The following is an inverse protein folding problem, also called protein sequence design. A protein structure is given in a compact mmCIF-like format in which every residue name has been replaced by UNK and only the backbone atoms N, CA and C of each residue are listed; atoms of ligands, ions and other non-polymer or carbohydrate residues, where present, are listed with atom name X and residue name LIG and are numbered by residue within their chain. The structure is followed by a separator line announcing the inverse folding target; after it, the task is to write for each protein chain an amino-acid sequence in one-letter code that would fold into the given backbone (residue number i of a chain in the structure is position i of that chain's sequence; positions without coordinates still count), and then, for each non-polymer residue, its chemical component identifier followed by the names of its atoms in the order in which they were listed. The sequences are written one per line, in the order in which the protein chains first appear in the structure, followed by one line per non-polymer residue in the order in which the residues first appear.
data_IF_443504057228
#
_entry.id   IF_443504057228
#
_cell.length_a   1.000
_cell.length_b   1.000
_cell.length_c   1.000
_cell.angle_alpha   90.00
_cell.angle_beta   90.00
_cell.angle_gamma   90.00
#
_symmetry.space_group_name_H-M   'P 1'
#
loop_
_entity.id
_entity.type
_entity.pdbx_description
1 polymer ?
#
# COMPACT_ATOMS: atom_id res chain seq x y z
N UNK A 1 -24.27 1.32 -34.01
CA UNK A 1 -24.05 0.23 -33.46
C UNK A 1 -21.97 0.57 -33.59
N UNK A 2 -21.71 0.92 -32.85
CA UNK A 2 -20.08 1.04 -32.62
C UNK A 2 -19.45 -0.09 -31.81
N UNK A 3 -18.35 -1.32 -32.35
CA UNK A 3 -17.85 -2.43 -31.50
C UNK A 3 -17.19 -1.85 -30.17
N UNK A 4 -18.15 -3.23 -29.12
CA UNK A 4 -17.13 -3.61 -27.83
C UNK A 4 -16.57 -3.72 -28.08
N UNK A 5 -15.39 -2.94 -28.19
CA UNK A 5 -13.60 -3.83 -27.87
C UNK A 5 -13.76 -4.61 -26.81
N UNK A 6 -13.93 -5.72 -26.82
CA UNK A 6 -13.31 -6.44 -25.68
C UNK A 6 -11.94 -5.99 -25.37
N UNK A 7 -11.42 -4.86 -24.86
CA UNK A 7 -10.21 -4.91 -24.82
C UNK A 7 -9.45 -6.03 -23.76
N UNK A 8 -8.98 -6.56 -24.26
CA UNK A 8 -8.39 -8.18 -23.61
C UNK A 8 -7.52 -7.61 -22.36
N UNK A 9 -7.47 -7.68 -21.01
CA UNK A 9 -7.66 -6.74 -19.63
C UNK A 9 -6.08 -7.98 -19.65
N UNK A 10 -4.87 -7.34 -20.34
CA UNK A 10 -3.83 -7.90 -20.36
C UNK A 10 -3.52 -8.46 -18.88
N UNK A 11 -4.21 -9.47 -18.09
CA UNK A 11 -4.23 -9.76 -16.98
C UNK A 11 -2.77 -9.89 -16.11
N UNK A 12 -2.01 -9.02 -15.55
CA UNK A 12 -1.03 -9.36 -14.83
C UNK A 12 -0.54 -11.09 -14.17
N UNK A 13 0.60 -11.26 -14.94
CA UNK A 13 0.72 -12.63 -14.76
C UNK A 13 1.48 -13.00 -13.26
N UNK A 14 1.59 -11.64 -12.99
CA UNK A 14 3.00 -12.06 -12.18
C UNK A 14 2.38 -10.99 -10.67
N UNK A 15 2.15 -11.55 -9.36
CA UNK A 15 1.98 -10.91 -8.20
C UNK A 15 2.83 -10.82 -7.18
N UNK A 16 2.18 -9.57 -6.02
CA UNK A 16 3.66 -9.75 -4.79
C UNK A 16 2.71 -9.29 -3.82
N UNK A 17 3.34 -9.81 -2.45
CA UNK A 17 3.25 -9.65 -1.18
C UNK A 17 4.26 -9.75 0.07
N UNK A 18 4.66 -8.49 0.71
CA UNK A 18 5.75 -8.57 1.67
C UNK A 18 5.36 -9.86 3.01
N UNK A 19 6.33 -10.09 3.29
CA UNK A 19 6.47 -11.37 4.41
C UNK A 19 7.65 -11.42 4.92
N UNK A 20 8.12 -12.39 5.61
CA UNK A 20 9.49 -12.65 6.71
C UNK A 20 10.38 -13.53 5.43
N UNK A 21 11.26 -14.25 6.16
CA UNK A 21 12.16 -15.02 5.49
C UNK A 21 11.24 -15.90 5.39
N UNK A 22 10.29 -16.71 5.99
CA UNK A 22 9.47 -18.08 6.24
C UNK A 22 8.38 -17.77 5.42
N UNK A 23 7.91 -16.66 4.81
CA UNK A 23 6.72 -16.93 4.04
C UNK A 23 6.31 -15.05 3.32
N UNK A 24 4.78 -15.25 2.40
CA UNK A 24 4.07 -13.88 2.34
C UNK A 24 3.49 -13.90 3.81
N UNK A 25 3.03 -12.53 3.94
CA UNK A 25 1.97 -12.08 5.13
C UNK A 25 0.41 -11.99 4.26
N UNK A 26 0.06 -11.99 5.22
CA UNK A 26 -1.78 -12.12 4.84
C UNK A 26 -2.40 -11.31 6.13
N UNK A 27 -3.19 -10.48 5.88
CA UNK A 27 -3.61 -10.06 6.99
C UNK A 27 -4.59 -10.77 7.79
N UNK A 28 -5.00 -10.62 8.93
CA UNK A 28 -5.66 -11.41 10.30
C UNK A 28 -6.48 -10.61 11.04
N UNK A 29 -6.22 -9.03 10.58
CA UNK A 29 -7.30 -8.01 11.68
C UNK A 29 -8.76 -8.41 10.51
N UNK A 30 -9.64 -8.26 11.02
CA UNK A 30 -11.08 -8.44 11.15
C UNK A 30 -12.01 -7.14 10.43
N UNK A 31 -11.07 -6.28 10.49
CA UNK A 31 -11.98 -4.86 9.90
C UNK A 31 -11.49 -4.70 8.02
N UNK A 32 -10.35 -5.67 7.27
CA UNK A 32 -10.26 -5.77 5.75
C UNK A 32 -10.89 -7.32 6.00
N UNK A 33 -11.80 -7.55 5.17
CA UNK A 33 -12.25 -8.90 4.65
C UNK A 33 -11.85 -9.27 3.62
N UNK A 34 -11.10 -8.48 3.02
CA UNK A 34 -9.51 -8.89 1.62
C UNK A 34 -8.20 -8.79 1.57
N UNK A 35 -7.63 -9.31 1.38
CA UNK A 35 -5.89 -9.30 1.12
C UNK A 35 -5.73 -8.93 -0.48
N UNK A 36 -5.32 -7.48 -0.45
CA UNK A 36 -4.85 -7.04 -2.29
C UNK A 36 -3.36 -7.88 -2.30
N UNK A 37 -3.61 -8.56 -3.79
CA UNK A 37 -2.24 -9.07 -4.11
C UNK A 37 -1.83 -8.12 -5.43
N UNK A 38 -0.75 -7.30 -4.92
CA UNK A 38 0.03 -6.49 -5.82
C UNK A 38 0.30 -6.40 -6.88
N UNK A 39 0.37 -5.95 -7.95
CA UNK A 39 0.66 -6.55 -9.80
C UNK A 39 1.70 -5.52 -10.01
N UNK A 40 2.36 -4.42 -8.90
CA UNK A 40 3.17 -3.50 -9.41
C UNK A 40 4.17 -3.71 -7.82
N UNK A 41 5.10 -4.02 -8.50
CA UNK A 41 6.22 -4.16 -7.19
C UNK A 41 6.76 -2.97 -6.75
N UNK A 42 6.84 -1.79 -7.48
CA UNK A 42 7.19 -0.87 -6.83
C UNK A 42 6.15 0.22 -5.96
N UNK A 43 5.07 -0.37 -5.52
CA UNK A 43 4.31 0.10 -4.39
C UNK A 43 4.64 -0.20 -2.94
N UNK A 44 5.47 -0.90 -3.00
CA UNK A 44 6.50 -1.46 -1.93
C UNK A 44 7.09 -0.59 -1.82
N UNK A 45 7.67 0.10 -2.62
CA UNK A 45 8.43 1.30 -2.33
C UNK A 45 8.15 2.57 -1.24
N UNK A 46 9.02 2.43 -0.25
CA UNK A 46 8.78 4.20 0.93
C UNK A 46 8.39 5.46 0.30
N UNK A 47 7.72 5.98 0.47
CA UNK A 47 7.65 7.40 -0.02
C UNK A 47 8.41 8.39 -0.13
N UNK A 48 9.59 8.23 0.79
CA UNK A 48 10.56 9.58 1.17
C UNK A 48 12.00 8.84 1.37
N UNK A 49 12.53 7.98 -0.11
CA UNK A 49 13.97 7.43 0.18
C UNK A 49 15.14 8.60 -0.37
N UNK A 50 15.26 9.43 1.12
CA UNK A 50 16.65 9.27 1.45
C UNK A 50 16.86 8.38 2.74
N UNK A 51 17.24 7.06 2.21
CA UNK A 51 16.82 6.15 3.53
C UNK A 51 18.65 6.51 4.00
N UNK A 52 18.00 7.31 5.16
CA UNK A 52 18.94 6.90 6.71
C UNK A 52 18.99 5.15 6.77
N UNK A 53 19.74 4.92 7.82
CA UNK A 53 20.30 3.72 8.06
C UNK A 53 19.47 2.88 8.52
N UNK A 54 18.49 4.16 9.27
CA UNK A 54 17.68 3.85 10.77
C UNK A 54 16.37 3.13 9.84
N UNK A 55 16.10 3.60 8.65
CA UNK A 55 15.10 3.02 7.52
C UNK A 55 15.31 1.44 7.02
N UNK A 56 16.98 1.63 6.67
CA UNK A 56 17.30 0.16 6.33
C UNK A 56 17.20 -0.76 7.44
N UNK A 57 17.66 -0.40 8.73
CA UNK A 57 17.53 -1.51 9.72
C UNK A 57 15.77 -1.62 9.82
N UNK A 58 14.75 -0.73 9.79
CA UNK A 58 13.46 -1.10 10.13
C UNK A 58 12.90 -2.04 9.18
N UNK A 59 13.29 -2.01 7.97
CA UNK A 59 12.88 -2.83 7.08
C UNK A 59 13.69 -4.47 6.94
N UNK A 60 14.83 -4.37 8.35
CA UNK A 60 14.99 -5.93 8.29
C UNK A 60 14.44 -6.96 8.50
N UNK A 61 14.65 -7.89 7.49
CA UNK A 61 13.51 -9.10 7.83
C UNK A 61 12.47 -9.10 7.03
N UNK A 62 12.33 -7.89 6.68
CA UNK A 62 11.02 -8.03 5.60
C UNK A 62 11.17 -8.15 4.05
N UNK A 63 10.62 -9.24 3.38
CA UNK A 63 11.53 -10.00 2.18
C UNK A 63 9.98 -9.75 0.97
N UNK A 64 10.28 -9.23 0.21
CA UNK A 64 9.20 -9.23 -1.27
C UNK A 64 8.85 -10.52 -2.08
N UNK A 65 7.73 -11.20 -1.84
CA UNK A 65 7.72 -12.10 -2.23
C UNK A 65 6.71 -12.03 -3.90
N UNK A 66 6.93 -12.94 -4.75
CA UNK A 66 6.12 -12.88 -6.19
C UNK A 66 5.85 -14.45 -6.18
N UNK A 67 5.06 -14.65 -7.03
CA UNK A 67 4.26 -15.85 -7.53
C UNK A 67 3.16 -15.64 -9.22
N UNK A 68 3.30 -16.59 -9.58
CA UNK A 68 2.92 -16.26 -10.77
C UNK A 68 1.21 -16.54 -11.02
N UNK A 69 0.34 -15.69 -11.34
CA UNK A 69 -1.24 -16.39 -11.21
C UNK A 69 -1.56 -17.62 -12.26
N UNK A 70 -0.90 -17.61 -13.37
CA UNK A 70 -1.34 -18.71 -14.10
C UNK A 70 -1.00 -20.26 -12.78
N UNK A 71 -0.51 -20.20 -11.73
CA UNK A 71 -0.16 -21.36 -10.45
C UNK A 71 -0.97 -20.95 -9.96
N UNK A 72 -1.79 -20.13 -9.80
CA UNK A 72 -2.91 -19.76 -8.89
C UNK A 72 -4.32 -20.32 -9.19
N UNK A 73 -4.40 -20.42 -10.84
CA UNK A 73 -5.59 -21.02 -11.25
C UNK A 73 -5.36 -22.81 -11.10
N UNK A 74 -3.90 -23.29 -11.05
CA UNK A 74 -3.93 -24.88 -11.01
C UNK A 74 -3.63 -25.38 -9.49
N UNK A 75 -3.40 -24.38 -8.65
CA UNK A 75 -2.44 -25.31 -7.31
C UNK A 75 -3.52 -24.97 -6.51
N UNK A 76 -5.05 -24.88 -6.82
CA UNK A 76 -5.89 -25.29 -5.56
C UNK A 76 -5.89 -26.81 -5.85
N UNK A 77 -5.31 -27.15 -5.12
CA UNK A 77 -6.12 -28.99 -3.92
C UNK A 77 -6.54 -28.52 -2.84
N UNK A 78 -7.48 -29.12 -2.76
CA UNK A 78 -8.68 -29.33 -2.06
C UNK A 78 -8.13 -30.31 -0.87
N UNK A 79 -7.84 -29.51 0.11
CA UNK A 79 -6.99 -30.69 1.73
C UNK A 79 -8.80 -31.13 1.95
N UNK A 80 -9.43 -32.15 1.62
CA UNK A 80 -10.16 -32.74 2.11
C UNK A 80 -10.70 -33.15 3.42
N UNK A 81 -9.29 -32.94 4.48
CA UNK A 81 -9.68 -32.91 5.84
C UNK A 81 -10.09 -31.90 6.50
N UNK A 82 -11.06 -31.12 6.52
CA UNK A 82 -11.73 -29.82 7.14
C UNK A 82 -12.56 -29.67 5.91
N UNK A 83 -13.81 -29.76 6.39
CA UNK A 83 -15.35 -29.29 5.89
C UNK A 83 -15.64 -28.07 5.49
N UNK A 84 -15.02 -27.30 4.13
CA UNK A 84 -15.70 -26.00 3.59
C UNK A 84 -14.14 -25.24 4.07
N UNK A 85 -12.80 -25.78 4.07
CA UNK A 85 -11.26 -24.87 3.86
C UNK A 85 -10.80 -25.55 3.04
N UNK A 86 -10.43 -24.59 1.82
CA UNK A 86 -9.30 -25.09 0.92
C UNK A 86 -8.19 -24.34 1.16
N UNK A 87 -7.13 -24.68 0.89
CA UNK A 87 -5.55 -24.94 1.39
C UNK A 87 -5.13 -24.39 0.39
N UNK A 88 -4.88 -22.93 -0.05
CA UNK A 88 -4.57 -22.55 -1.92
C UNK A 88 -2.63 -22.98 -1.37
N UNK A 89 -1.82 -23.53 -2.16
CA UNK A 89 -0.38 -23.28 -1.97
C UNK A 89 -0.04 -22.71 -3.64
N UNK A 90 0.49 -21.85 -3.43
CA UNK A 90 0.91 -20.98 -3.98
C UNK A 90 2.65 -20.93 -3.72
N UNK A 91 3.05 -21.16 -4.97
CA UNK A 91 4.74 -21.57 -5.46
C UNK A 91 5.10 -19.70 -5.31
N UNK A 92 5.55 -19.37 -3.99
CA UNK A 92 6.09 -18.22 -3.73
C UNK A 92 7.91 -17.98 -3.67
N UNK A 93 8.30 -17.27 -4.76
CA UNK A 93 9.61 -16.82 -5.10
C UNK A 93 10.12 -15.57 -3.90
N UNK A 94 11.16 -15.21 -3.57
CA UNK A 94 12.01 -14.46 -3.11
C UNK A 94 12.53 -13.11 -4.17
N UNK A 95 12.00 -11.98 -4.17
CA UNK A 95 12.36 -10.87 -5.03
C UNK A 95 12.74 -9.97 -4.37
N UNK A 96 13.12 -8.97 -4.69
CA UNK A 96 13.76 -7.44 -4.38
C UNK A 96 12.31 -6.37 -5.11
N UNK A 97 12.30 -5.11 -4.35
CA UNK A 97 11.65 -4.10 -4.84
C UNK A 97 12.42 -3.48 -6.15
N UNK A 98 12.02 -2.97 -7.04
CA UNK A 98 12.94 -2.48 -7.72
C UNK A 98 13.29 -1.04 -7.59
N UNK A 99 14.18 -0.70 -7.42
CA UNK A 99 14.38 1.35 -7.15
C UNK A 99 13.76 1.81 -8.08
N UNK A 100 13.18 3.01 -7.51
CA UNK A 100 12.28 3.90 -8.36
C UNK A 100 12.37 5.21 -7.34
N UNK A 101 12.25 6.47 -8.96
CA UNK A 101 12.45 7.74 -8.21
C UNK A 101 11.67 8.41 -7.64
N UNK A 102 10.89 7.60 -6.91
CA UNK A 102 9.07 7.78 -6.42
C UNK A 102 8.12 8.11 -7.07
N UNK A 103 7.21 8.29 -6.77
CA UNK A 103 6.18 8.25 -7.05
C UNK A 103 4.80 9.13 -6.72
N UNK A 104 3.49 9.74 -7.07
CA UNK A 104 2.50 10.86 -6.56
C UNK A 104 1.47 10.39 -6.62
N UNK A 105 -0.05 10.28 -5.56
CA UNK A 105 -0.98 10.24 -6.12
C UNK A 105 -2.00 10.59 -7.19
N UNK A 106 -2.25 9.68 -8.24
CA UNK A 106 -3.07 10.43 -9.14
C UNK A 106 -4.74 11.17 -8.70
N UNK A 107 -4.83 11.24 -7.57
CA UNK A 107 -6.42 11.89 -7.27
C UNK A 107 -5.76 13.18 -7.41
N UNK A 108 -7.08 13.81 -7.65
CA UNK A 108 -6.92 15.59 -7.59
C UNK A 108 -6.27 15.76 -6.51
N UNK A 109 -5.13 16.71 -6.77
CA UNK A 109 -4.58 17.36 -5.30
C UNK A 109 -5.69 17.47 -4.29
N UNK A 110 -6.41 16.79 -3.43
CA UNK A 110 -7.00 17.02 -2.75
C UNK A 110 -6.82 16.89 -1.11
N UNK A 111 -7.29 17.58 0.16
CA UNK A 111 -7.03 16.63 1.42
C UNK A 111 -7.27 14.99 1.36
N UNK A 112 -7.45 14.65 0.61
CA UNK A 112 -7.41 13.22 0.88
C UNK A 112 -5.54 12.89 0.35
N UNK A 113 -5.75 13.23 -0.93
CA UNK A 113 -4.06 12.93 -1.05
C UNK A 113 -3.06 13.47 0.07
N UNK A 114 -3.51 14.76 0.53
CA UNK A 114 -2.66 15.11 1.78
C UNK A 114 -2.80 14.49 3.07
N UNK A 115 -3.83 14.06 3.11
CA UNK A 115 -4.56 13.12 4.43
C UNK A 115 -3.30 11.76 3.97
N UNK A 116 -3.44 11.05 3.27
CA UNK A 116 -2.30 9.51 2.71
C UNK A 116 -1.26 9.94 2.50
N UNK A 117 -0.58 10.79 2.24
CA UNK A 117 0.61 11.12 2.19
C UNK A 117 1.19 11.13 3.65
N UNK A 118 0.29 11.88 4.97
CA UNK A 118 0.48 12.35 5.94
C UNK A 118 0.69 10.99 6.76
N UNK A 119 -0.08 10.33 6.58
CA UNK A 119 -0.77 9.04 7.33
C UNK A 119 0.81 7.88 6.70
N UNK A 120 1.28 7.78 5.70
CA UNK A 120 2.26 7.09 4.96
C UNK A 120 3.25 7.71 5.80
N UNK A 121 3.77 8.66 5.86
CA UNK A 121 4.81 9.45 6.64
C UNK A 121 4.90 9.35 8.43
N UNK A 122 3.92 9.19 8.86
CA UNK A 122 3.89 8.75 10.40
C UNK A 122 3.38 7.39 10.90
N UNK A 123 3.19 5.84 9.72
CA UNK A 123 3.41 5.63 9.72
C UNK A 123 4.39 4.29 8.87
N UNK A 124 5.59 5.06 9.51
CA UNK A 124 6.40 3.97 8.83
C UNK A 124 6.80 2.61 9.01
N UNK A 125 6.53 1.72 8.11
CA UNK A 125 6.21 0.81 7.88
C UNK A 125 7.43 -0.80 8.48
N UNK A 126 7.01 -1.02 9.58
CA UNK A 126 8.24 -2.03 10.19
C UNK A 126 7.81 -3.36 10.39
N UNK A 127 6.81 -3.80 10.02
CA UNK A 127 6.16 -5.50 9.91
C UNK A 127 5.53 -5.48 8.32
N UNK A 128 5.77 -6.74 7.89
CA UNK A 128 5.02 -6.72 6.57
C UNK A 128 3.91 -6.20 6.14
N UNK A 129 3.08 -6.37 6.99
CA UNK A 129 1.31 -6.60 7.29
C UNK A 129 1.65 -5.16 6.69
N UNK A 130 2.05 -3.68 7.67
CA UNK A 130 1.54 -2.47 7.42
C UNK A 130 3.03 -2.48 6.03
N UNK A 131 3.66 -2.93 5.83
CA UNK A 131 3.99 -2.84 4.51
C UNK A 131 3.36 -3.18 3.17
N UNK A 132 2.47 -4.09 3.08
CA UNK A 132 1.57 -4.47 2.52
C UNK A 132 0.45 -3.72 2.20
N UNK A 133 -0.20 -3.24 3.74
CA UNK A 133 -1.41 -1.94 3.60
C UNK A 133 -0.41 -0.78 2.51
N UNK A 134 0.57 -0.56 3.47
CA UNK A 134 1.01 0.81 2.23
C UNK A 134 1.25 0.80 0.68
N UNK A 135 1.22 -0.68 0.38
CA UNK A 135 0.98 -0.92 -1.02
C UNK A 135 0.04 -0.54 -1.55
N UNK A 136 -0.98 -0.95 -0.48
CA UNK A 136 -2.30 -1.78 -1.18
C UNK A 136 -3.37 -0.28 -1.04
N UNK A 137 -2.54 0.89 0.00
CA UNK A 137 -3.07 2.17 0.10
C UNK A 137 -2.92 3.19 -0.99
N UNK A 138 -1.41 2.94 -1.29
CA UNK A 138 -0.87 3.64 -2.76
C UNK A 138 -1.62 2.96 -3.87
N UNK A 139 -2.46 2.02 -3.92
CA UNK A 139 -3.07 1.64 -5.07
C UNK A 139 -4.32 2.08 -5.00
N UNK A 140 -5.30 2.26 -3.95
CA UNK A 140 -6.65 2.60 -3.54
C UNK A 140 -6.34 4.22 -3.72
N UNK A 141 -4.74 5.00 -3.26
CA UNK A 141 -4.90 6.44 -3.95
C UNK A 141 -4.55 6.62 -5.15
N UNK A 142 -4.58 5.46 -5.71
CA UNK A 142 -4.35 5.37 -7.48
C UNK A 142 -2.81 6.12 -8.39
N UNK A 143 -1.63 5.79 -7.09
CA UNK A 143 -0.29 6.35 -7.04
C UNK A 143 0.24 5.88 -8.54
N UNK A 144 0.71 6.70 -9.05
CA UNK A 144 1.41 6.30 -10.25
C UNK A 144 3.43 7.24 -10.44
N UNK A 145 3.83 6.04 -11.27
CA UNK A 145 5.07 6.98 -11.27
C UNK A 145 5.33 7.24 -12.75
N UNK A 146 6.46 8.08 -12.76
CA UNK A 146 6.74 8.83 -14.01
C UNK A 146 7.88 7.40 -14.86
N UNK A 147 7.28 7.53 -16.27
CA UNK A 147 8.26 6.32 -16.78
C UNK A 147 9.24 7.07 -17.36
N UNK A 148 10.36 6.36 -18.08
CA UNK A 148 11.54 7.12 -18.69
C UNK A 148 11.68 8.07 -19.45
N UNK A 149 10.05 8.21 -19.60
CA UNK A 149 9.66 9.52 -21.21
C UNK A 149 8.61 10.56 -20.13
N UNK A 150 9.13 10.23 -18.69
CA UNK A 150 7.93 11.15 -18.00
C UNK A 150 6.44 11.28 -18.38
N UNK A 151 6.24 10.58 -18.21
CA UNK A 151 4.69 10.15 -18.87
C UNK A 151 4.27 9.66 -17.40
N UNK A 152 3.00 9.23 -17.20
CA UNK A 152 2.49 8.66 -16.30
C UNK A 152 2.04 7.33 -16.78
N UNK A 153 2.41 6.36 -15.67
CA UNK A 153 2.27 4.73 -16.21
C UNK A 153 0.86 4.53 -15.57
N UNK A 154 -0.51 4.71 -15.80
CA UNK A 154 -1.63 4.78 -15.37
C UNK A 154 -2.04 3.09 -14.24
N UNK A 155 -2.24 3.20 -13.07
CA UNK A 155 -2.86 2.30 -11.89
C UNK A 155 -4.39 2.35 -12.56
N UNK A 156 -4.59 0.52 -12.58
CA UNK A 156 -5.99 0.70 -12.90
C UNK A 156 -6.94 1.59 -11.94
N UNK A 157 -8.13 1.98 -12.16
CA UNK A 157 -8.92 2.63 -11.38
C UNK A 157 -9.30 1.76 -9.96
N UNK A 158 -8.92 2.57 -8.81
CA UNK A 158 -9.47 1.50 -7.89
C UNK A 158 -10.95 2.15 -7.04
N UNK A 159 -11.77 1.48 -6.66
CA UNK A 159 -12.89 2.34 -5.79
C UNK A 159 -12.72 3.13 -5.02
N UNK A 160 -13.14 5.03 -5.08
CA UNK A 160 -12.92 5.80 -4.35
C UNK A 160 -13.67 5.67 -3.37
N UNK A 161 -14.35 4.26 -2.66
CA UNK A 161 -14.79 4.26 -1.53
C UNK A 161 -14.38 2.97 -0.72
N UNK A 162 -12.95 2.49 -1.01
CA UNK A 162 -11.73 1.88 -0.29
C UNK A 162 -11.78 2.18 1.16
N UNK A 163 -12.18 1.31 2.17
CA UNK A 163 -11.85 1.55 3.70
C UNK A 163 -10.49 1.92 3.98
N UNK A 164 -9.67 1.11 2.97
CA UNK A 164 -8.19 1.84 3.42
C UNK A 164 -7.68 3.09 3.55
N UNK A 165 -8.58 3.64 2.52
CA UNK A 165 -8.39 4.97 2.41
C UNK A 165 -8.87 5.66 3.53
N UNK A 166 -10.21 4.84 4.38
CA UNK A 166 -11.33 5.88 5.15
C UNK A 166 -10.18 5.78 6.77
N UNK A 167 -9.44 4.69 6.74
CA UNK A 167 -8.78 4.29 7.58
C UNK A 167 -7.39 5.41 7.54
N UNK A 168 -6.73 5.22 6.69
CA UNK A 168 -5.46 6.84 6.52
C UNK A 168 -5.75 8.14 6.60
N UNK A 169 -7.16 8.41 6.58
CA UNK A 169 -7.98 9.76 6.78
C UNK A 169 -8.46 9.91 7.85
N UNK A 170 -8.93 9.10 8.63
CA UNK A 170 -9.18 9.09 9.65
C UNK A 170 -8.17 9.22 10.81
N UNK A 171 -7.13 8.79 10.93
CA UNK A 171 -5.76 8.46 11.50
C UNK A 171 -5.21 9.78 11.45
N UNK A 172 -5.03 10.34 10.21
CA UNK A 172 -4.50 11.17 9.93
C UNK A 172 -5.24 12.78 10.30
N UNK A 173 -6.48 12.68 10.28
CA UNK A 173 -7.28 13.77 11.28
C UNK A 173 -7.21 14.10 12.78
N UNK A 174 -6.85 12.73 13.29
CA UNK A 174 -6.42 12.50 14.40
C UNK A 174 -5.12 13.18 14.96
N UNK A 175 -4.38 13.37 13.87
CA UNK A 175 -2.72 13.89 14.10
C UNK A 175 -3.64 15.39 14.24
N UNK A 176 -3.80 15.59 12.82
CA UNK A 176 -4.40 17.39 12.94
C UNK A 176 -5.01 18.04 14.17
N UNK A 177 -5.98 17.13 14.28
CA UNK A 177 -6.66 17.96 15.33
C UNK A 177 -5.75 17.98 16.83
N UNK A 178 -4.97 17.27 17.43
CA UNK A 178 -3.78 17.73 18.17
C UNK A 178 -2.78 18.52 17.68
N UNK A 179 -2.42 18.44 16.52
CA UNK A 179 -1.66 19.39 16.18
C UNK A 179 -2.21 20.93 16.22
N UNK A 180 -3.50 20.98 15.44
CA UNK A 180 -4.40 22.39 15.66
C UNK A 180 -4.67 22.98 17.53
N UNK A 181 -5.10 21.75 18.24
CA UNK A 181 -4.49 22.11 19.53
C UNK A 181 -3.88 22.47 20.28
N UNK A 182 -2.16 22.09 20.27
CA UNK A 182 -1.17 22.26 20.50
C UNK A 182 -0.81 23.67 20.04
N UNK A 183 -1.21 24.06 18.89
CA UNK A 183 -0.92 24.99 18.06
C UNK A 183 -1.64 26.57 19.02
N UNK A 184 -2.93 26.00 19.38
CA UNK A 184 -3.70 26.89 19.88
C UNK A 184 -3.72 27.60 21.42
N UNK A 185 -2.70 26.55 21.85
CA UNK A 185 -1.95 26.48 23.52
C UNK A 185 -1.21 27.14 23.19
N UNK A 186 0.01 27.46 22.19
CA UNK A 186 0.75 28.06 21.97
C UNK A 186 0.18 29.29 22.31
N UNK A 187 -0.48 29.55 21.01
CA UNK A 187 -0.56 31.18 21.13
C UNK A 187 -1.32 31.80 22.12
N UNK A 188 -2.06 31.01 22.76
CA UNK A 188 -2.35 31.43 24.25
C UNK A 188 -1.49 31.97 25.06
N UNK A 189 -0.71 31.00 25.72
CA UNK A 189 0.77 31.45 26.34
C UNK A 189 1.51 32.41 25.84
N UNK A 190 1.56 32.70 24.41
CA UNK A 190 2.41 33.75 23.77
C UNK A 190 1.73 35.25 24.26
N UNK A 191 0.57 35.72 23.95
CA UNK A 191 0.12 36.67 24.15
C UNK A 191 -0.50 36.87 25.94
N UNK A 192 -0.18 36.40 26.88
CA UNK A 192 -0.05 36.07 28.53
C UNK A 192 1.52 36.57 29.11
N UNK A 193 2.59 36.87 27.99
CA UNK A 193 3.50 37.24 28.56
C UNK A 193 3.63 38.65 28.61
N UNK A 194 3.36 39.54 27.54
CA UNK A 194 3.12 40.76 27.41
C UNK A 194 2.58 41.80 28.30
N UNK A 195 3.26 41.38 30.19
CA UNK A 195 3.16 42.74 31.04
C UNK A 195 4.16 42.91 31.83
#
# INVERSE_FOLDING_TARGET
MRSMEDSEQNVATVVYRAGTKDGPSFDSDKTIDEDWLVTNPKLYFPLDQDLSELCKKRLEGIVLWQTDMSTLSKDFTCCSKYDGVIQVKLNWEKTTVPPCDGGFSLMELSSLVQAVIVYMKDHFPITPEELNFHAELKAASQWYWLNDRKEPSALKKVPAHDCRLKIAVRDTLGTWEKEEKDLREKLQSTEGTEV
#
